data_IF_931051695083
#
_entry.id   IF_931051695083
#
_cell.length_a   1.000
_cell.length_b   1.000
_cell.length_c   1.000
_cell.angle_alpha   90.00
_cell.angle_beta   90.00
_cell.angle_gamma   90.00
#
_symmetry.space_group_name_H-M   'P 1'
#
loop_
_entity.id
_entity.type
_entity.pdbx_description
1 polymer ?
#
# COMPACT_ATOMS: atom_id res chain seq x y z
N UNK A 1 -15.84 -35.69 -21.52
CA UNK A 1 -14.39 -35.59 -20.64
C UNK A 1 -13.80 -35.80 -21.65
N UNK A 2 -13.14 -34.35 -21.61
CA UNK A 2 -11.52 -34.08 -22.13
C UNK A 2 -10.16 -34.21 -21.95
N UNK A 3 -9.26 -34.94 -21.94
CA UNK A 3 -7.80 -35.84 -21.41
C UNK A 3 -7.09 -34.69 -22.76
N UNK A 4 -6.39 -33.91 -21.82
CA UNK A 4 -5.78 -33.22 -23.12
C UNK A 4 -4.36 -34.16 -22.84
N UNK A 5 -3.53 -33.94 -23.90
CA UNK A 5 -2.43 -34.60 -23.87
C UNK A 5 -0.92 -34.41 -23.18
N UNK A 6 -0.26 -35.04 -22.54
CA UNK A 6 0.55 -33.87 -21.87
C UNK A 6 1.45 -33.70 -22.96
N UNK A 7 2.59 -32.24 -22.04
CA UNK A 7 3.84 -32.20 -23.61
C UNK A 7 4.78 -33.15 -23.40
N UNK A 8 4.80 -33.01 -24.96
CA UNK A 8 6.47 -33.70 -24.78
C UNK A 8 7.50 -32.77 -24.46
N UNK A 9 8.66 -33.55 -23.54
CA UNK A 9 9.45 -32.80 -23.14
C UNK A 9 10.63 -32.64 -24.60
N UNK A 10 10.84 -32.09 -24.91
CA UNK A 10 12.25 -32.01 -25.92
C UNK A 10 13.18 -31.38 -25.19
N UNK A 11 14.41 -32.21 -25.08
CA UNK A 11 15.38 -32.13 -24.46
C UNK A 11 16.06 -30.95 -24.65
N UNK A 12 16.17 -29.94 -24.09
CA UNK A 12 16.81 -28.36 -24.56
C UNK A 12 18.67 -28.86 -24.38
N UNK A 13 18.93 -29.29 -25.67
CA UNK A 13 20.49 -29.11 -25.55
C UNK A 13 21.01 -27.51 -25.06
N UNK A 14 20.65 -27.53 -23.49
CA UNK A 14 21.41 -26.14 -23.19
C UNK A 14 23.14 -25.98 -23.50
N UNK A 15 23.36 -24.79 -24.17
CA UNK A 15 24.94 -24.56 -24.87
C UNK A 15 25.58 -25.01 -23.26
N UNK A 16 26.55 -25.20 -23.39
CA UNK A 16 27.58 -24.96 -21.92
C UNK A 16 28.01 -23.97 -21.44
N UNK A 17 27.27 -22.19 -22.70
CA UNK A 17 27.59 -21.27 -22.11
C UNK A 17 26.75 -20.66 -21.44
N UNK A 18 25.19 -21.18 -21.69
CA UNK A 18 24.36 -21.18 -20.88
C UNK A 18 23.59 -21.30 -19.50
N UNK A 19 24.44 -22.35 -19.67
CA UNK A 19 24.88 -23.24 -18.37
C UNK A 19 25.61 -22.27 -17.07
N UNK A 20 27.21 -21.82 -17.97
CA UNK A 20 28.53 -21.36 -17.40
C UNK A 20 27.90 -19.74 -17.31
N UNK A 21 26.70 -19.11 -18.09
CA UNK A 21 26.24 -18.21 -17.69
C UNK A 21 25.44 -17.56 -16.46
N UNK A 22 24.50 -19.01 -16.34
CA UNK A 22 23.83 -19.07 -15.02
C UNK A 22 24.61 -19.35 -14.03
N UNK A 23 25.50 -20.17 -13.76
CA UNK A 23 26.69 -20.27 -12.27
C UNK A 23 26.91 -19.18 -12.20
N UNK A 24 27.22 -18.61 -13.30
CA UNK A 24 28.05 -17.02 -12.79
C UNK A 24 27.20 -16.20 -12.27
N UNK A 25 25.97 -16.21 -12.73
CA UNK A 25 24.32 -15.67 -12.71
C UNK A 25 24.58 -15.18 -10.60
N UNK A 26 24.88 -16.77 -10.53
CA UNK A 26 25.16 -17.12 -8.71
C UNK A 26 23.26 -16.81 -8.22
N UNK A 27 23.12 -17.68 -7.11
CA UNK A 27 21.91 -17.68 -6.29
C UNK A 27 21.72 -16.24 -5.96
N UNK A 28 21.66 -15.05 -6.51
CA UNK A 28 20.96 -13.94 -5.94
C UNK A 28 19.82 -13.55 -4.97
N UNK A 29 20.36 -13.22 -3.91
CA UNK A 29 19.18 -13.25 -2.91
C UNK A 29 18.48 -12.28 -3.24
N UNK A 30 16.98 -12.40 -3.12
CA UNK A 30 16.00 -11.89 -3.35
C UNK A 30 15.95 -10.13 -3.79
N UNK A 31 16.21 -9.81 -4.81
CA UNK A 31 16.23 -8.71 -5.37
C UNK A 31 14.36 -7.70 -4.66
N UNK A 32 14.93 -7.16 -3.51
CA UNK A 32 13.93 -6.33 -3.33
C UNK A 32 13.50 -5.66 -3.80
N UNK A 33 12.28 -5.57 -4.62
CA UNK A 33 11.66 -4.69 -5.51
C UNK A 33 11.15 -3.90 -5.05
N UNK A 34 12.44 -2.44 -5.47
CA UNK A 34 12.20 -1.45 -4.81
C UNK A 34 10.47 -0.58 -5.64
N UNK A 35 10.02 -1.01 -4.60
CA UNK A 35 8.23 -0.22 -5.01
C UNK A 35 8.27 0.67 -5.80
N UNK A 36 7.64 0.47 -6.77
CA UNK A 36 7.52 1.29 -7.89
C UNK A 36 7.63 3.06 -7.54
N UNK A 37 8.13 3.72 -7.86
CA UNK A 37 8.58 5.16 -7.82
C UNK A 37 7.24 5.65 -8.79
N UNK A 38 6.34 5.56 -8.36
CA UNK A 38 4.93 6.28 -8.43
C UNK A 38 5.18 7.43 -7.46
N UNK A 39 5.93 7.92 -7.08
CA UNK A 39 6.06 8.94 -6.26
C UNK A 39 5.91 10.46 -6.91
N UNK A 40 5.74 10.94 -7.49
CA UNK A 40 5.34 12.28 -7.80
C UNK A 40 4.11 13.13 -7.46
N UNK A 41 2.91 12.31 -6.93
CA UNK A 41 2.17 13.36 -6.75
C UNK A 41 1.79 13.16 -5.04
N UNK A 42 2.96 12.22 -4.09
CA UNK A 42 2.51 11.82 -3.24
C UNK A 42 3.71 12.45 -1.89
N UNK A 43 4.01 13.23 -2.16
CA UNK A 43 5.37 14.00 -1.96
C UNK A 43 4.66 14.82 -0.30
N UNK A 44 3.85 15.30 0.01
CA UNK A 44 3.94 16.11 1.25
C UNK A 44 2.72 15.71 1.95
N UNK A 45 2.07 14.37 2.17
CA UNK A 45 1.76 13.80 2.60
C UNK A 45 2.31 12.88 4.25
N UNK A 46 1.87 13.31 4.95
CA UNK A 46 2.86 12.74 6.52
C UNK A 46 1.31 11.89 7.25
N UNK A 47 1.61 10.84 7.18
CA UNK A 47 0.47 9.41 7.92
C UNK A 47 1.11 9.89 9.59
N UNK A 48 0.14 9.77 10.38
CA UNK A 48 -0.05 10.29 11.69
C UNK A 48 -0.78 9.09 12.67
N UNK A 49 -0.28 8.62 13.61
CA UNK A 49 -0.73 7.86 13.99
C UNK A 49 -1.23 8.43 15.37
N UNK A 50 -2.62 8.31 15.71
CA UNK A 50 -2.87 9.09 16.85
C UNK A 50 -3.26 7.99 17.97
N UNK A 51 -3.30 8.03 19.37
CA UNK A 51 -4.08 7.64 20.83
C UNK A 51 -4.86 8.48 21.32
N UNK A 52 -5.99 7.80 21.11
CA UNK A 52 -6.79 8.94 21.90
C UNK A 52 -7.50 7.93 22.79
N UNK A 53 -8.03 8.61 23.85
CA UNK A 53 -8.70 7.71 24.57
C UNK A 53 -10.01 7.66 24.14
N UNK A 54 -10.51 6.29 24.78
CA UNK A 54 -11.84 5.82 24.26
C UNK A 54 -13.17 6.41 24.12
N UNK A 55 -13.46 7.37 25.05
CA UNK A 55 -14.38 7.97 25.65
C UNK A 55 -14.53 9.40 24.14
N UNK A 56 -13.08 9.86 24.24
CA UNK A 56 -12.77 10.60 22.59
C UNK A 56 -13.43 10.46 21.19
N UNK A 57 -13.17 8.82 21.21
CA UNK A 57 -13.45 7.84 19.59
C UNK A 57 -14.90 7.74 20.05
N UNK A 58 -16.04 7.47 20.77
CA UNK A 58 -17.03 7.31 21.18
C UNK A 58 -17.85 8.91 21.03
N UNK A 59 -17.45 10.13 21.50
CA UNK A 59 -18.05 11.36 21.18
C UNK A 59 -17.76 11.52 19.49
N UNK A 60 -16.62 11.32 19.40
CA UNK A 60 -16.62 11.61 17.58
C UNK A 60 -17.68 11.04 16.71
N UNK A 61 -17.60 9.73 17.23
CA UNK A 61 -18.71 8.26 16.15
C UNK A 61 -20.15 9.52 16.86
N UNK A 62 -20.64 9.27 18.07
CA UNK A 62 -21.94 9.88 18.11
C UNK A 62 -22.65 11.34 17.59
N UNK A 63 -21.14 11.92 17.21
CA UNK A 63 -21.08 13.43 16.40
C UNK A 63 -21.83 12.82 14.77
N UNK A 64 -20.92 12.33 14.59
CA UNK A 64 -20.53 11.75 13.13
C UNK A 64 -22.47 11.08 12.62
N UNK A 65 -22.43 10.12 13.58
CA UNK A 65 -24.04 9.59 13.82
C UNK A 65 -25.22 10.52 13.07
N UNK A 66 -25.16 11.53 14.27
CA UNK A 66 -26.08 12.49 14.08
C UNK A 66 -25.92 13.41 12.93
N UNK A 67 -25.61 13.78 11.97
CA UNK A 67 -25.14 14.56 10.61
C UNK A 67 -26.24 14.05 9.68
N UNK A 68 -26.96 15.03 9.16
CA UNK A 68 -27.37 14.44 8.11
C UNK A 68 -27.07 13.99 6.73
N UNK A 69 -25.47 14.23 6.56
CA UNK A 69 -25.27 13.71 5.07
C UNK A 69 -23.74 12.86 6.05
N UNK A 70 -23.67 11.39 5.51
CA UNK A 70 -22.62 10.66 5.78
C UNK A 70 -21.10 10.73 5.65
N UNK A 71 -20.32 11.59 6.54
CA UNK A 71 -18.92 12.26 6.48
C UNK A 71 -18.11 10.76 6.73
N UNK A 72 -16.91 10.27 6.40
CA UNK A 72 -15.90 9.39 6.40
C UNK A 72 -14.92 10.18 7.94
N UNK A 73 -15.16 9.43 8.64
CA UNK A 73 -14.30 9.53 10.02
C UNK A 73 -12.66 10.31 9.98
N UNK A 74 -11.91 10.17 8.71
CA UNK A 74 -10.67 10.84 8.48
C UNK A 74 -11.27 12.24 7.59
N UNK A 75 -11.91 11.83 6.95
CA UNK A 75 -12.48 13.97 6.54
C UNK A 75 -12.82 14.54 7.39
N UNK A 76 -13.19 14.24 8.36
CA UNK A 76 -14.13 14.97 9.83
C UNK A 76 -12.85 15.39 10.45
N UNK A 77 -12.13 14.62 10.75
CA UNK A 77 -10.97 14.89 11.46
C UNK A 77 -9.96 15.58 11.21
N UNK A 78 -10.12 15.56 9.58
CA UNK A 78 -9.09 16.95 8.65
C UNK A 78 -9.94 18.26 8.96
N UNK A 79 -11.20 18.02 8.80
CA UNK A 79 -11.95 19.38 8.85
C UNK A 79 -11.82 20.36 10.21
N UNK A 80 -12.02 19.18 11.31
CA UNK A 80 -11.71 19.99 12.71
C UNK A 80 -10.35 20.92 13.00
N UNK A 81 -9.27 19.74 12.66
CA UNK A 81 -7.91 20.12 12.80
C UNK A 81 -7.79 21.00 11.87
N UNK A 82 -8.27 21.79 10.34
CA UNK A 82 -8.38 23.16 9.64
C UNK A 82 -9.33 23.93 10.26
N UNK A 83 -10.25 23.83 10.83
CA UNK A 83 -11.37 24.39 11.77
C UNK A 83 -10.07 25.16 13.04
N UNK A 84 -9.77 24.33 13.61
CA UNK A 84 -8.91 24.57 15.22
C UNK A 84 -7.90 25.52 14.86
N UNK A 85 -7.12 24.88 13.47
CA UNK A 85 -5.61 25.82 13.46
C UNK A 85 -6.19 27.81 12.22
N UNK A 86 -7.19 27.09 11.94
CA UNK A 86 -7.95 29.10 11.58
C UNK A 86 -8.01 29.82 12.51
N UNK A 87 -8.49 29.04 13.83
CA UNK A 87 -9.36 30.16 14.99
C UNK A 87 -7.83 30.37 15.69
N UNK A 88 -6.95 29.54 15.64
CA UNK A 88 -5.32 30.19 16.41
C UNK A 88 -4.52 30.79 15.67
N UNK A 89 -4.27 30.86 14.22
CA UNK A 89 -3.50 31.51 13.42
C UNK A 89 -4.33 32.78 13.91
N UNK A 90 -6.02 33.27 13.66
CA UNK A 90 -6.11 34.50 14.09
C UNK A 90 -5.84 35.50 15.08
#
# INVERSE_FOLDING_TARGET
MSISKKPKTTPSSQSEAEVQALIEKGGSAARQEKKNNNKKQQKDIVPISLRLPRSFSERIETVLEKRALKVPRHTWLLEAIVEKLEREEK
#
